data_IF_333450974185
#
_entry.id   IF_333450974185
#
_cell.length_a   1.000
_cell.length_b   1.000
_cell.length_c   1.000
_cell.angle_alpha   90.00
_cell.angle_beta   90.00
_cell.angle_gamma   90.00
#
_symmetry.space_group_name_H-M   'P 1'
#
loop_
_entity.id
_entity.type
_entity.pdbx_description
1 polymer ?
#
# COMPACT_ATOMS: atom_id res chain seq x y z
N UNK A 1 -22.43 -10.84 14.62
CA UNK A 1 -21.03 -10.41 15.08
C UNK A 1 -20.29 -10.85 16.24
N UNK A 2 -19.29 -11.54 15.71
CA UNK A 2 -18.16 -12.02 16.79
C UNK A 2 -18.27 -10.65 17.80
N UNK A 3 -18.60 -11.30 19.11
CA UNK A 3 -18.54 -9.78 20.18
C UNK A 3 -16.75 -9.38 20.02
N UNK A 4 -15.92 -9.72 19.83
CA UNK A 4 -14.16 -9.84 19.87
C UNK A 4 -13.65 -9.43 18.66
N UNK A 5 -14.34 -8.91 17.31
CA UNK A 5 -13.60 -8.82 16.27
C UNK A 5 -12.81 -6.96 16.45
N UNK A 6 -11.87 -7.24 16.11
CA UNK A 6 -10.55 -6.13 16.39
C UNK A 6 -10.91 -5.39 14.49
N UNK A 7 -10.25 -4.39 14.76
CA UNK A 7 -9.56 -3.65 13.64
C UNK A 7 -8.01 -3.08 13.90
N UNK A 8 -7.06 -3.55 13.61
CA UNK A 8 -5.39 -3.31 13.99
C UNK A 8 -4.68 -2.61 12.81
N UNK A 9 -4.50 -1.39 12.66
CA UNK A 9 -3.25 -0.84 12.46
C UNK A 9 -1.63 -1.10 12.90
N UNK A 10 -0.95 -1.56 11.91
CA UNK A 10 0.55 -2.39 12.66
C UNK A 10 1.27 -1.58 11.45
N UNK A 11 1.85 -0.23 11.43
CA UNK A 11 3.11 0.27 10.66
C UNK A 11 4.55 -0.39 10.79
N UNK A 12 5.01 -0.99 9.64
CA UNK A 12 6.25 -1.74 9.81
C UNK A 12 7.50 -0.65 9.36
N UNK A 13 6.91 0.50 8.61
CA UNK A 13 7.99 1.62 8.14
C UNK A 13 7.22 2.55 7.91
N UNK A 14 7.81 4.07 7.94
CA UNK A 14 6.99 5.33 7.42
C UNK A 14 6.37 6.32 8.58
N UNK A 15 6.50 5.88 9.72
CA UNK A 15 5.98 6.14 11.18
C UNK A 15 7.46 7.20 11.81
N UNK A 16 6.56 8.60 11.88
CA UNK A 16 7.29 9.29 12.56
C UNK A 16 9.12 9.08 11.76
N UNK A 17 9.45 8.84 10.52
CA UNK A 17 9.71 9.39 9.24
C UNK A 17 9.18 9.35 7.83
N UNK A 18 10.57 9.37 7.14
CA UNK A 18 10.20 9.92 5.52
C UNK A 18 10.77 8.54 5.12
N UNK A 19 9.93 7.58 4.57
CA UNK A 19 10.65 6.70 3.50
C UNK A 19 9.80 4.94 4.17
N UNK A 20 10.45 4.54 3.31
CA UNK A 20 9.94 2.98 3.58
C UNK A 20 8.47 2.37 4.56
N UNK A 21 7.59 3.51 3.53
CA UNK A 21 6.12 3.40 3.96
C UNK A 21 5.83 1.78 3.88
N UNK A 22 5.13 1.49 4.99
CA UNK A 22 4.57 -0.18 5.39
C UNK A 22 3.79 -0.47 5.87
N UNK A 23 2.40 -0.07 5.93
CA UNK A 23 1.37 -0.40 6.56
C UNK A 23 0.18 -1.52 6.66
N UNK A 24 0.24 -1.81 7.53
CA UNK A 24 -0.61 -3.43 7.91
C UNK A 24 -2.18 -2.69 8.45
N UNK A 25 -3.44 -3.13 7.91
CA UNK A 25 -4.34 -3.62 8.20
C UNK A 25 -4.98 -4.74 8.26
N UNK A 26 -5.48 -5.14 10.01
CA UNK A 26 -5.61 -6.47 10.27
C UNK A 26 -7.61 -6.40 10.92
N UNK A 27 -7.60 -7.62 10.41
CA UNK A 27 -9.48 -7.71 10.99
C UNK A 27 -9.68 -8.81 11.37
N UNK A 28 -10.26 -8.70 12.54
CA UNK A 28 -10.55 -10.24 12.79
C UNK A 28 -10.43 -10.16 14.43
N UNK A 29 -10.42 -11.36 15.36
CA UNK A 29 -10.55 -11.60 16.45
C UNK A 29 -9.60 -12.04 17.51
N UNK A 30 -8.14 -12.82 16.86
CA UNK A 30 -6.95 -13.21 17.20
C UNK A 30 -5.74 -12.41 15.92
N UNK A 31 -5.04 -11.97 16.83
CA UNK A 31 -3.27 -11.74 15.83
C UNK A 31 -3.12 -12.99 14.45
N UNK A 32 -3.38 -13.95 14.96
CA UNK A 32 -3.04 -15.05 14.29
C UNK A 32 -4.07 -15.81 12.90
N UNK A 33 -5.31 -15.51 13.36
CA UNK A 33 -6.32 -15.28 12.18
C UNK A 33 -7.24 -14.25 12.08
N UNK A 34 -6.32 -13.20 12.54
CA UNK A 34 -7.16 -11.74 11.36
C UNK A 34 -6.66 -12.13 10.17
N UNK A 35 -7.71 -11.24 9.14
CA UNK A 35 -7.14 -11.07 7.63
C UNK A 35 -6.15 -9.60 7.54
N UNK A 36 -5.34 -9.73 6.94
CA UNK A 36 -4.45 -8.62 6.53
C UNK A 36 -4.35 -8.24 5.39
N UNK A 37 -4.56 -6.99 5.19
CA UNK A 37 -4.25 -6.13 3.94
C UNK A 37 -2.24 -4.98 4.14
N UNK A 38 -2.13 -4.79 3.24
CA UNK A 38 -0.59 -3.93 3.21
C UNK A 38 -1.35 -3.08 2.57
N UNK A 39 -0.69 -1.53 2.82
CA UNK A 39 -0.74 -0.64 1.91
C UNK A 39 0.60 0.09 2.03
N UNK A 40 1.08 0.06 0.61
CA UNK A 40 2.78 0.38 0.33
C UNK A 40 3.51 -0.63 0.56
N UNK A 41 4.81 -0.60 0.33
CA UNK A 41 5.62 -1.10 0.59
C UNK A 41 7.23 -0.65 -0.45
N UNK A 42 7.58 0.43 0.50
CA UNK A 42 8.27 1.31 0.31
C UNK A 42 9.83 1.11 0.55
N UNK A 43 10.83 1.80 0.02
CA UNK A 43 12.24 1.91 0.95
C UNK A 43 12.61 2.96 1.46
N UNK A 44 13.64 3.22 1.91
CA UNK A 44 14.37 4.71 2.20
C UNK A 44 15.96 3.96 1.82
N UNK A 45 16.64 5.07 2.10
CA UNK A 45 17.97 5.09 1.64
C UNK A 45 19.04 5.36 2.70
N UNK A 46 20.05 4.45 2.21
CA UNK A 46 21.16 5.22 3.65
C UNK A 46 21.57 6.26 3.88
N UNK A 47 21.96 7.09 4.69
CA UNK A 47 22.59 7.85 4.96
C UNK A 47 24.07 7.85 6.17
N UNK A 48 24.45 9.01 6.51
CA UNK A 48 25.94 9.48 6.56
C UNK A 48 25.88 8.28 8.37
N UNK A 49 24.34 7.79 8.90
CA UNK A 49 24.50 7.07 10.24
C UNK A 49 25.03 5.65 9.85
N UNK A 50 24.44 5.25 8.61
CA UNK A 50 24.13 4.00 8.06
C UNK A 50 25.41 3.98 6.82
N UNK A 51 26.56 4.31 6.96
CA UNK A 51 27.57 4.21 6.02
C UNK A 51 27.60 3.21 5.16
N UNK A 52 27.73 2.73 4.10
CA UNK A 52 27.84 1.61 2.97
C UNK A 52 26.33 1.02 2.56
N UNK A 53 25.30 1.55 3.34
CA UNK A 53 24.04 1.09 3.28
C UNK A 53 23.57 1.82 2.08
N UNK A 54 22.99 1.46 0.72
CA UNK A 54 22.70 2.14 -0.06
C UNK A 54 21.00 2.27 -0.16
N UNK A 55 20.11 1.10 0.70
CA UNK A 55 18.90 0.86 0.53
C UNK A 55 18.05 -0.07 2.12
N UNK A 56 17.72 0.57 2.34
CA UNK A 56 16.76 0.06 3.97
C UNK A 56 15.12 -0.30 3.36
N UNK A 57 14.71 -1.43 3.94
CA UNK A 57 13.57 -2.12 3.84
C UNK A 57 12.87 -2.22 5.01
N UNK A 58 11.86 -2.34 4.89
CA UNK A 58 10.93 -2.57 6.37
C UNK A 58 10.98 -3.61 6.90
N UNK A 59 10.96 -4.53 8.32
CA UNK A 59 11.46 -5.71 8.76
C UNK A 59 9.31 -6.04 8.61
N UNK A 60 9.70 -6.98 7.47
CA UNK A 60 8.26 -7.66 7.42
C UNK A 60 7.85 -8.70 7.54
N UNK A 61 9.06 -9.75 8.77
CA UNK A 61 8.80 -11.14 9.34
C UNK A 61 7.31 -11.37 10.11
N UNK A 62 6.91 -10.22 10.64
CA UNK A 62 5.55 -10.27 10.95
C UNK A 62 4.56 -11.10 10.31
N UNK A 63 4.68 -10.08 8.93
CA UNK A 63 3.57 -10.56 8.09
C UNK A 63 3.95 -11.86 7.23
N UNK A 64 4.96 -12.11 7.21
CA UNK A 64 5.17 -12.81 6.20
C UNK A 64 5.20 -14.50 7.16
N UNK A 65 5.04 -14.11 8.59
CA UNK A 65 4.74 -16.30 9.37
C UNK A 65 3.44 -15.68 9.11
N UNK A 66 2.95 -14.74 9.01
CA UNK A 66 1.12 -14.96 8.36
C UNK A 66 0.69 -14.75 7.28
N UNK A 67 1.82 -15.15 6.02
CA UNK A 67 1.51 -14.55 4.73
C UNK A 67 0.03 -15.66 4.51
N UNK A 68 -0.51 -16.69 4.74
CA UNK A 68 -1.56 -17.57 4.74
C UNK A 68 -2.41 -16.36 4.95
N UNK A 69 -2.68 -15.40 5.79
CA UNK A 69 -3.98 -14.25 6.32
C UNK A 69 -3.71 -13.04 5.69
N UNK A 70 -2.62 -13.36 4.56
CA UNK A 70 -2.64 -11.79 3.84
C UNK A 70 -3.22 -11.83 2.63
N UNK A 71 -4.26 -10.87 2.38
CA UNK A 71 -5.11 -11.18 1.38
C UNK A 71 -4.38 -9.60 0.01
N UNK A 72 -4.11 -9.16 0.42
CA UNK A 72 -2.91 -8.23 -0.55
C UNK A 72 -2.53 -7.59 -0.56
N UNK A 73 -1.53 -6.70 -0.91
CA UNK A 73 -0.88 -5.03 -1.15
C UNK A 73 -1.80 -4.52 -2.38
N UNK A 74 -1.45 -2.88 -1.47
CA UNK A 74 -2.24 -1.91 -2.45
C UNK A 74 -1.20 -0.59 -2.49
N UNK A 75 -0.67 -0.78 -3.84
CA UNK A 75 0.40 0.68 -3.64
C UNK A 75 -0.79 1.71 -4.33
N UNK A 76 -0.59 2.53 -3.03
CA UNK A 76 -0.98 3.73 -3.78
C UNK A 76 -0.68 5.13 -4.75
N UNK A 77 0.42 4.98 -4.73
CA UNK A 77 1.11 5.48 -6.08
C UNK A 77 2.61 5.15 -5.80
N UNK A 78 3.41 5.54 -6.84
CA UNK A 78 5.22 4.80 -7.52
C UNK A 78 6.12 5.66 -7.37
N UNK A 79 6.16 6.22 -5.95
CA UNK A 79 7.24 6.95 -5.26
C UNK A 79 8.00 5.23 -4.57
N UNK A 80 9.57 5.54 -4.86
CA UNK A 80 10.13 4.78 -4.26
C UNK A 80 10.03 4.55 -2.65
N UNK A 81 9.55 5.13 -1.64
CA UNK A 81 9.48 4.92 -0.71
C UNK A 81 7.39 4.36 0.24
N UNK A 82 7.44 4.08 -1.43
CA UNK A 82 5.91 3.07 -1.12
C UNK A 82 5.62 2.23 -2.08
N UNK A 83 6.90 2.03 -3.21
CA UNK A 83 6.95 1.11 -4.35
C UNK A 83 8.10 0.11 -4.44
N UNK A 84 8.98 0.59 -3.62
CA UNK A 84 10.23 1.04 -3.97
C UNK A 84 11.11 -0.66 -3.44
N UNK A 85 10.38 -1.04 -2.16
CA UNK A 85 10.42 -2.48 -1.35
C UNK A 85 9.71 -3.46 -2.02
N UNK A 86 8.78 -3.19 -3.08
CA UNK A 86 7.85 -4.19 -3.39
C UNK A 86 8.40 -5.64 -4.05
N UNK A 87 9.21 -5.39 -5.14
CA UNK A 87 9.59 -6.50 -5.81
C UNK A 87 11.15 -7.13 -4.81
N UNK A 88 11.60 -6.52 -3.64
CA UNK A 88 12.25 -7.49 -2.63
C UNK A 88 11.26 -8.45 -1.74
N UNK A 89 10.74 -7.80 -1.46
CA UNK A 89 9.95 -8.73 -0.18
C UNK A 89 8.60 -9.56 -0.74
N UNK A 90 8.39 -8.93 -1.95
CA UNK A 90 6.78 -9.68 -2.43
C UNK A 90 6.82 -11.32 -2.70
N UNK A 91 8.48 -12.08 -3.15
CA UNK A 91 8.60 -12.90 -3.34
C UNK A 91 8.50 -14.15 -1.74
N UNK A 92 8.77 -13.48 -0.66
CA UNK A 92 8.42 -14.09 0.69
C UNK A 92 6.89 -14.20 0.86
N UNK A 93 6.12 -13.14 0.07
CA UNK A 93 4.68 -12.87 0.31
C UNK A 93 3.67 -13.47 -0.36
N UNK A 94 3.93 -13.24 -1.66
CA UNK A 94 3.24 -14.18 -3.08
C UNK A 94 1.68 -13.80 -2.93
N UNK A 95 1.27 -12.64 -2.59
CA UNK A 95 -0.28 -12.01 -2.71
C UNK A 95 -0.33 -11.66 -3.42
N UNK A 96 -1.88 -11.03 -3.89
CA UNK A 96 -2.15 -10.05 -4.96
C UNK A 96 -1.23 -8.97 -5.09
N UNK A 97 -1.44 -7.83 -6.09
CA UNK A 97 -0.95 -6.69 -6.01
C UNK A 97 -2.28 -5.87 -6.56
N UNK A 98 -2.21 -5.04 -5.90
CA UNK A 98 -3.61 -3.74 -6.64
C UNK A 98 -2.93 -2.62 -6.64
N UNK A 99 -2.99 -2.09 -8.38
CA UNK A 99 -2.27 -0.88 -8.12
C UNK A 99 -2.84 0.18 -9.80
N UNK A 100 -3.02 1.42 -9.46
CA UNK A 100 -3.54 2.00 -10.79
C UNK A 100 -2.42 1.73 -12.27
N UNK A 101 -3.17 2.27 -13.43
CA UNK A 101 -2.02 1.63 -14.79
C UNK A 101 -0.63 2.28 -14.42
N UNK A 102 -0.37 3.61 -14.30
CA UNK A 102 0.88 4.02 -13.86
C UNK A 102 1.65 3.60 -13.28
N UNK A 103 1.04 3.11 -11.90
CA UNK A 103 1.74 2.63 -10.94
C UNK A 103 2.31 0.57 -11.34
N UNK A 104 0.80 0.36 -12.04
CA UNK A 104 1.46 -1.03 -12.06
C UNK A 104 2.61 -1.45 -13.63
N UNK A 105 2.72 -0.04 -13.75
CA UNK A 105 3.44 -0.07 -15.61
C UNK A 105 5.18 0.16 -14.60
N UNK A 106 5.53 0.66 -13.35
CA UNK A 106 6.27 0.94 -12.85
C UNK A 106 6.74 -0.72 -11.78
N UNK A 107 5.73 -0.84 -11.24
CA UNK A 107 6.15 -2.21 -10.65
C UNK A 107 6.32 -3.45 -11.51
N UNK A 108 5.62 -3.52 -13.01
CA UNK A 108 6.45 -4.59 -14.22
C UNK A 108 7.55 -4.31 -14.39
N UNK A 109 8.29 -2.90 -14.43
CA UNK A 109 9.91 -2.56 -14.38
C UNK A 109 11.06 -2.72 -13.57
N UNK A 110 10.14 -3.03 -12.15
CA UNK A 110 11.15 -3.65 -10.93
C UNK A 110 10.99 -4.65 -10.63
N UNK A 111 10.12 -5.34 -11.28
CA UNK A 111 10.11 -6.70 -11.18
C UNK A 111 10.87 -8.01 -12.35
N UNK A 112 10.68 -7.15 -13.63
CA UNK A 112 11.20 -7.43 -14.59
C UNK A 112 13.09 -7.46 -14.32
N UNK A 113 13.22 -6.14 -14.04
CA UNK A 113 14.75 -5.99 -13.30
C UNK A 113 15.40 -7.06 -12.20
N UNK A 114 14.36 -8.06 -11.27
CA UNK A 114 14.55 -9.44 -10.79
C UNK A 114 14.61 -10.59 -11.47
N UNK A 115 13.90 -10.54 -12.38
CA UNK A 115 13.61 -11.28 -13.43
C UNK A 115 12.39 -12.38 -13.06
N UNK A 116 11.47 -11.42 -12.01
CA UNK A 116 10.09 -12.22 -11.63
C UNK A 116 8.96 -11.53 -12.39
N UNK A 117 8.26 -12.54 -12.51
CA UNK A 117 6.83 -12.41 -13.45
C UNK A 117 5.93 -12.58 -12.49
N UNK A 118 4.95 -11.62 -12.25
CA UNK A 118 4.09 -11.34 -11.37
C UNK A 118 2.39 -11.16 -12.22
N UNK A 119 2.36 -10.86 -13.29
CA UNK A 119 1.33 -11.29 -14.16
C UNK A 119 0.07 -11.00 -13.49
N UNK A 120 -0.05 -12.91 -13.16
CA UNK A 120 -0.99 -13.73 -12.37
C UNK A 120 -1.49 -12.79 -11.26
N UNK A 121 -0.76 -12.04 -10.53
CA UNK A 121 -0.88 -11.07 -9.31
C UNK A 121 -0.68 -10.01 -9.60
N UNK A 122 -0.62 -9.39 -10.53
CA UNK A 122 -0.77 -7.97 -10.24
C UNK A 122 -2.36 -7.81 -11.00
N UNK A 123 -2.88 -6.86 -10.66
CA UNK A 123 -4.48 -6.80 -10.63
C UNK A 123 -4.60 -5.01 -10.86
N UNK A 124 -4.61 -4.63 -11.67
CA UNK A 124 -4.73 -2.78 -12.54
C UNK A 124 -5.99 -2.58 -12.10
N UNK A 125 -5.87 -1.78 -11.36
CA UNK A 125 -7.82 -1.03 -10.61
C UNK A 125 -7.63 0.63 -11.42
N UNK A 126 -8.87 0.73 -11.74
CA UNK A 126 -9.77 2.25 -12.18
C UNK A 126 -8.93 2.98 -10.78
N UNK A 127 -8.93 4.17 -11.64
CA UNK A 127 -9.07 5.90 -10.32
C UNK A 127 -10.21 5.76 -9.77
N UNK A 128 -10.37 5.87 -8.96
CA UNK A 128 -11.71 6.33 -7.75
C UNK A 128 -12.81 4.98 -8.00
N UNK A 129 -11.83 3.83 -8.16
CA UNK A 129 -12.63 2.27 -7.86
C UNK A 129 -12.96 2.19 -6.74
N UNK A 130 -14.12 0.88 -6.69
CA UNK A 130 -14.10 -0.23 -5.70
C UNK A 130 -13.64 -1.09 -5.72
N UNK A 131 -12.98 -1.25 -4.42
CA UNK A 131 -12.78 -3.30 -4.74
C UNK A 131 -13.26 -3.88 -3.43
N UNK A 132 -13.09 -5.32 -3.45
CA UNK A 132 -13.17 -6.23 -2.43
C UNK A 132 -11.71 -7.19 -2.31
N UNK A 133 -11.01 -6.84 -1.01
CA UNK A 133 -10.34 -7.55 -0.53
C UNK A 133 -11.19 -7.82 1.06
N UNK A 134 -11.67 -8.89 0.62
CA UNK A 134 -12.61 -9.31 1.85
C UNK A 134 -11.15 -9.89 2.87
N UNK A 135 -11.73 -9.32 4.45
CA UNK A 135 -12.99 -8.83 4.85
C UNK A 135 -13.14 -6.95 4.23
N UNK A 136 -12.31 -6.47 3.67
CA UNK A 136 -12.06 -4.96 3.56
C UNK A 136 -12.80 -5.04 1.98
N UNK A 137 -13.69 -3.67 2.04
CA UNK A 137 -14.08 -2.81 1.20
C UNK A 137 -13.54 -1.49 0.65
N UNK A 138 -12.51 -1.88 -0.13
CA UNK A 138 -11.55 -0.48 -0.41
C UNK A 138 -12.11 0.15 -1.72
N UNK A 139 -12.27 1.66 -1.23
CA UNK A 139 -12.16 2.79 -2.15
C UNK A 139 -11.51 3.29 -2.53
N UNK A 140 -10.54 3.60 -3.76
CA UNK A 140 -10.12 4.70 -4.46
C UNK A 140 -10.20 6.15 -4.12
N UNK A 141 -9.56 7.18 -3.59
CA UNK A 141 -9.81 8.76 -4.07
C UNK A 141 -8.67 9.62 -4.18
N UNK A 142 -8.83 10.04 -5.90
CA UNK A 142 -7.89 10.15 -6.29
C UNK A 142 -6.89 11.77 -5.69
N UNK A 143 -6.13 11.93 -5.67
CA UNK A 143 -5.36 12.75 -4.82
C UNK A 143 -4.83 13.72 -6.13
N UNK A 144 -3.70 14.66 -5.65
CA UNK A 144 -2.88 15.49 -6.06
C UNK A 144 -1.72 15.79 -5.43
N UNK A 145 -0.32 14.93 -6.34
CA UNK A 145 0.83 15.05 -5.81
C UNK A 145 2.05 15.29 -6.76
N UNK A 146 3.14 14.86 -6.51
CA UNK A 146 4.40 14.57 -7.45
C UNK A 146 4.58 13.97 -8.17
N UNK A 147 3.54 12.94 -8.01
CA UNK A 147 3.75 12.07 -9.38
C UNK A 147 2.29 11.82 -9.85
N UNK A 148 1.95 10.71 -11.09
CA UNK A 148 0.81 10.59 -11.92
C UNK A 148 -0.15 9.93 -11.10
N UNK A 149 -1.45 9.91 -10.97
CA UNK A 149 -2.47 8.59 -10.19
C UNK A 149 -1.89 8.17 -8.82
N UNK A 150 -2.05 9.41 -7.78
CA UNK A 150 -1.62 9.14 -6.54
C UNK A 150 -3.30 9.04 -6.13
N UNK A 151 -3.43 8.27 -4.80
CA UNK A 151 -4.57 7.89 -4.54
C UNK A 151 -4.23 7.55 -2.22
N UNK A 152 -5.25 8.34 -2.37
CA UNK A 152 -5.87 7.80 -0.49
C UNK A 152 -6.82 6.65 -1.00
N UNK A 153 -7.05 5.94 0.40
CA UNK A 153 -7.41 4.83 0.33
C UNK A 153 -9.04 5.08 1.66
N UNK A 154 -9.93 4.97 1.25
CA UNK A 154 -11.16 4.37 2.25
C UNK A 154 -11.17 2.90 2.58
N UNK A 155 -10.51 2.19 3.68
CA UNK A 155 -10.51 1.00 4.38
C UNK A 155 -11.68 0.81 4.81
N UNK A 156 -13.10 0.13 4.16
CA UNK A 156 -14.43 -0.41 4.92
C UNK A 156 -14.09 -1.70 5.68
N UNK A 157 -14.51 -2.06 6.77
CA UNK A 157 -15.01 -2.89 7.38
C UNK A 157 -16.83 -3.21 8.29
N UNK A 158 -16.98 -4.02 8.83
CA UNK A 158 -17.54 -4.06 9.42
C UNK A 158 -17.71 -3.47 11.04
N UNK A 159 -16.56 -3.12 11.23
CA UNK A 159 -16.34 -2.25 12.69
C UNK A 159 -16.11 -0.88 12.24
N UNK A 160 -16.01 -0.43 10.84
CA UNK A 160 -15.57 1.21 10.63
C UNK A 160 -15.14 1.11 9.73
N UNK A 161 -14.82 2.58 9.00
CA UNK A 161 -13.97 2.82 7.71
C UNK A 161 -12.63 3.49 8.33
N UNK A 162 -11.57 3.21 7.88
CA UNK A 162 -10.00 3.67 8.17
C UNK A 162 -10.16 4.85 6.46
N UNK A 163 -9.18 5.98 7.50
CA UNK A 163 -9.07 6.60 5.69
C UNK A 163 -7.42 6.93 5.90
N UNK A 164 -6.84 6.12 4.77
CA UNK A 164 -5.11 6.52 5.16
C UNK A 164 -5.21 6.89 3.32
N UNK A 165 -4.24 8.38 4.01
CA UNK A 165 -4.27 9.68 3.27
C UNK A 165 -3.42 8.95 1.90
N UNK A 166 -2.48 8.21 2.21
CA UNK A 166 -0.89 8.28 1.25
C UNK A 166 -0.39 9.76 1.27
N UNK A 167 0.00 9.92 -0.13
CA UNK A 167 1.00 10.98 0.09
C UNK A 167 -0.08 12.44 -0.42
N UNK A 168 0.23 13.39 -0.32
CA UNK A 168 -0.60 14.24 -1.30
C UNK A 168 0.00 15.99 -1.05
N UNK A 169 -0.54 16.40 -1.89
CA UNK A 169 -0.61 18.18 -2.05
C UNK A 169 -1.33 18.65 -2.41
N UNK A 170 -1.92 19.56 -1.97
CA UNK A 170 -3.11 20.51 -2.74
C UNK A 170 -2.67 20.81 -3.51
N UNK A 171 -2.86 21.35 -4.77
CA UNK A 171 -2.45 21.66 -6.00
C UNK A 171 -3.99 21.89 -6.64
N UNK A 172 -4.33 23.28 -7.02
CA UNK A 172 -5.78 23.29 -7.57
C UNK A 172 -5.78 23.51 -9.33
N UNK A 173 -4.68 23.30 -9.45
CA UNK A 173 -4.39 23.46 -11.22
C UNK A 173 -3.35 22.42 -11.89
N UNK A 174 -3.64 21.11 -11.73
CA UNK A 174 -2.09 20.26 -11.54
C UNK A 174 -2.05 20.16 -13.37
N UNK A 175 -1.07 19.41 -13.84
CA UNK A 175 -0.31 19.48 -15.09
C UNK A 175 -1.29 18.42 -15.56
N UNK A 176 -1.06 17.07 -14.23
CA UNK A 176 -1.99 15.72 -14.48
C UNK A 176 -2.82 15.51 -13.88
N UNK A 177 -3.94 14.82 -14.32
CA UNK A 177 -5.46 14.38 -13.41
C UNK A 177 -6.17 15.94 -13.56
N UNK A 178 -6.74 15.45 -12.24
CA UNK A 178 -7.87 16.27 -11.95
C UNK A 178 -7.45 16.79 -9.98
N UNK A 179 -8.08 17.96 -9.81
CA UNK A 179 -7.56 18.80 -8.60
C UNK A 179 -8.78 17.36 -7.53
N UNK A 180 -8.19 17.85 -6.25
CA UNK A 180 -8.92 16.96 -5.50
C UNK A 180 -10.22 17.35 -4.86
N UNK A 181 -11.07 16.67 -5.17
CA UNK A 181 -12.36 16.86 -4.67
C UNK A 181 -12.90 16.46 -3.23
N UNK A 182 -12.83 17.94 -2.68
CA UNK A 182 -12.62 17.63 -0.88
C UNK A 182 -14.15 17.24 -0.46
N UNK A 183 -15.50 16.99 -1.53
CA UNK A 183 -16.57 16.99 -0.77
C UNK A 183 -16.70 15.49 -0.87
N UNK A 184 -15.87 14.19 -1.55
CA UNK A 184 -15.72 13.13 -1.32
C UNK A 184 -15.24 12.73 0.33
N UNK A 185 -14.34 13.72 0.66
CA UNK A 185 -13.70 13.52 1.96
C UNK A 185 -15.16 13.67 3.00
N UNK A 186 -16.09 14.21 2.86
CA UNK A 186 -16.82 14.87 3.76
C UNK A 186 -17.87 13.58 3.89
#
# INVERSE_FOLDING_TARGET
MSKNSRLVFLPLGGTGEIGMNMNLYGYGNEIDDMKWIIVDVGITFGDDTTPGVDVILPDHEFIKERKENLQGIIITHAHEDHVGGLAYLWPDLKCPIYATAFTASIIRLKFEERGINIEDKLNIIDLSSEIQIKPFDIKLQTLTHSIPEPNSLFIKTKLGTIYHTGDWKIDDNPIVGESIDFNKLK
#
